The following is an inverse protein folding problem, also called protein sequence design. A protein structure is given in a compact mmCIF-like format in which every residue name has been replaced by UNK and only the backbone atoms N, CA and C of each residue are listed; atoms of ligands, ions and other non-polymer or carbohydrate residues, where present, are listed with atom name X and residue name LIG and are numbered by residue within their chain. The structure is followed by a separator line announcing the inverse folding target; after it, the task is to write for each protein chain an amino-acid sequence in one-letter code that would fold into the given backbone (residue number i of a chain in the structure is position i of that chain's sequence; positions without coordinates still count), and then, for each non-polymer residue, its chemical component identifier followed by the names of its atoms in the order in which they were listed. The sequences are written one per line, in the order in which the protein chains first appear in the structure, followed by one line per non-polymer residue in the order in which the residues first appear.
data_IF_202558432957
#
_entry.id   IF_202558432957
#
_cell.length_a   1.000
_cell.length_b   1.000
_cell.length_c   1.000
_cell.angle_alpha   90.00
_cell.angle_beta   90.00
_cell.angle_gamma   90.00
#
_symmetry.space_group_name_H-M   'P 1'
#
loop_
_entity.id
_entity.type
_entity.pdbx_description
1 polymer ?
#
# COMPACT_ATOMS: atom_id res chain seq x y z
N UNK A 1 7.57 -21.96 -19.71
CA UNK A 1 8.36 -20.69 -19.74
C UNK A 1 6.87 -20.08 -20.70
N UNK A 2 5.44 -19.97 -19.93
CA UNK A 2 4.73 -19.30 -21.16
C UNK A 2 4.16 -17.91 -21.03
N UNK A 3 4.78 -17.26 -20.69
CA UNK A 3 4.60 -15.86 -20.35
C UNK A 3 5.86 -14.98 -20.03
N UNK A 4 7.26 -15.12 -21.13
CA UNK A 4 8.28 -14.78 -20.59
C UNK A 4 8.52 -13.73 -21.66
N UNK A 5 8.02 -12.30 -21.42
CA UNK A 5 8.51 -11.36 -22.20
C UNK A 5 6.85 -10.46 -21.65
N UNK A 6 5.85 -10.45 -21.09
CA UNK A 6 4.51 -10.09 -20.66
C UNK A 6 5.16 -9.96 -19.03
N UNK A 7 4.99 -8.41 -18.72
CA UNK A 7 5.57 -8.19 -17.30
C UNK A 7 3.96 -7.44 -16.91
N UNK A 8 3.22 -7.21 -15.98
CA UNK A 8 2.60 -7.01 -15.49
C UNK A 8 2.92 -5.66 -15.31
N UNK A 9 2.24 -4.30 -16.14
CA UNK A 9 2.74 -3.34 -15.91
C UNK A 9 2.83 -2.21 -17.25
N UNK A 10 3.48 -3.39 -18.21
CA UNK A 10 3.66 -2.84 -19.65
C UNK A 10 2.29 -2.67 -20.73
N UNK A 11 1.09 -2.82 -20.04
CA UNK A 11 -0.55 -3.18 -20.31
C UNK A 11 -0.53 -1.59 -21.34
N UNK A 12 -0.69 -0.48 -20.90
CA UNK A 12 -0.68 0.68 -21.45
C UNK A 12 0.24 0.62 -22.95
N UNK A 13 1.76 -0.12 -22.80
CA UNK A 13 2.54 -0.41 -24.17
C UNK A 13 1.98 -1.11 -25.05
N UNK A 14 1.59 -1.82 -24.63
CA UNK A 14 -0.05 -3.23 -25.77
C UNK A 14 -0.46 -2.37 -26.38
N UNK A 15 -1.59 -1.67 -25.56
CA UNK A 15 -2.23 -0.96 -26.31
C UNK A 15 -1.67 0.14 -27.09
N UNK A 16 -1.11 1.07 -26.81
CA UNK A 16 0.25 2.05 -28.06
C UNK A 16 0.27 1.47 -29.13
N UNK A 17 1.16 -0.45 -29.03
CA UNK A 17 1.86 -0.74 -30.08
C UNK A 17 0.62 -1.70 -31.05
N UNK A 18 -0.26 -2.08 -30.88
CA UNK A 18 -2.05 -2.34 -31.37
C UNK A 18 -2.01 -1.50 -32.36
N UNK A 19 -1.97 0.19 -31.66
CA UNK A 19 -2.63 1.06 -32.56
C UNK A 19 -1.53 1.59 -33.43
N UNK A 20 -0.53 1.93 -33.59
CA UNK A 20 0.31 2.33 -34.00
C UNK A 20 0.34 0.77 -35.16
N UNK A 21 0.63 -0.96 -34.91
CA UNK A 21 0.30 -1.09 -35.63
C UNK A 21 -0.94 -1.19 -36.97
N UNK A 22 -2.00 -0.81 -36.10
CA UNK A 22 -3.18 -0.90 -37.19
C UNK A 22 -2.98 0.47 -37.71
N UNK A 23 -2.44 1.51 -37.18
CA UNK A 23 -2.17 2.68 -38.15
C UNK A 23 -1.39 2.18 -39.48
N UNK A 24 -0.11 1.67 -39.28
CA UNK A 24 0.14 0.62 -40.71
C UNK A 24 -0.07 0.24 -41.23
N UNK A 25 -1.35 -0.58 -41.01
CA UNK A 25 -1.82 -1.77 -41.65
C UNK A 25 -3.00 -0.92 -42.22
N UNK A 26 -3.82 0.26 -41.96
CA UNK A 26 -4.38 1.22 -42.23
C UNK A 26 -3.78 1.72 -43.43
N UNK A 27 -2.54 2.36 -43.28
CA UNK A 27 -1.53 2.92 -44.39
C UNK A 27 -1.16 2.35 -45.82
N UNK A 28 -0.09 1.12 -45.20
CA UNK A 28 -0.54 -0.30 -45.94
C UNK A 28 -1.89 -0.30 -46.94
N UNK A 29 -2.94 -0.26 -46.82
CA UNK A 29 -4.07 -0.57 -47.29
C UNK A 29 -4.59 0.83 -48.24
N UNK A 30 -4.21 1.96 -47.70
CA UNK A 30 -4.83 2.70 -48.60
C UNK A 30 -3.73 3.16 -49.52
N UNK A 31 -2.42 2.55 -49.51
CA UNK A 31 -1.28 2.37 -50.34
C UNK A 31 -1.79 1.84 -51.56
N UNK A 32 -2.02 0.72 -50.82
CA UNK A 32 -2.26 -0.59 -52.18
C UNK A 32 -3.70 -0.19 -52.87
N UNK A 33 -4.60 0.46 -52.34
CA UNK A 33 -6.08 0.85 -52.73
C UNK A 33 -5.77 1.99 -54.16
N UNK A 34 -4.54 2.60 -53.47
CA UNK A 34 -4.24 4.14 -54.69
C UNK A 34 -3.09 3.41 -55.87
N UNK A 35 -2.33 2.22 -55.64
CA UNK A 35 -1.49 1.55 -56.39
C UNK A 35 -2.70 0.74 -57.63
N UNK A 36 -4.16 0.01 -56.73
CA UNK A 36 -4.76 -0.50 -57.50
C UNK A 36 -5.23 -0.03 -58.46
N UNK A 37 -5.99 1.49 -58.16
CA UNK A 37 -6.35 2.55 -58.77
C UNK A 37 -5.54 2.84 -60.09
N UNK A 38 -4.41 2.89 -59.85
CA UNK A 38 -3.49 3.55 -60.70
C UNK A 38 -2.83 2.36 -61.60
N UNK A 39 -2.86 1.04 -61.76
CA UNK A 39 -2.99 0.29 -62.30
C UNK A 39 -3.92 0.11 -63.15
N UNK A 40 -5.40 -0.16 -62.64
CA UNK A 40 -6.72 -0.21 -63.08
C UNK A 40 -6.82 0.80 -64.65
N UNK A 41 -6.44 2.43 -64.07
CA UNK A 41 -6.24 3.55 -65.31
C UNK A 41 -5.50 2.75 -66.21
N UNK A 42 -4.44 2.50 -65.45
CA UNK A 42 -3.03 1.97 -66.79
C UNK A 42 -3.44 0.95 -67.58
N UNK A 43 -4.35 0.06 -67.23
CA UNK A 43 -5.20 -1.19 -68.17
C UNK A 43 -6.03 -0.84 -69.08
N UNK A 44 -6.85 0.15 -68.25
CA UNK A 44 -8.09 1.31 -69.40
C UNK A 44 -7.47 1.63 -70.53
N UNK A 45 -5.96 2.93 -69.79
CA UNK A 45 -5.84 3.43 -71.07
C UNK A 45 -5.03 2.27 -72.18
N UNK A 46 -4.61 1.38 -71.70
CA UNK A 46 -4.59 0.31 -72.49
C UNK A 46 -5.63 -0.29 -73.60
N UNK A 47 -6.42 -0.59 -72.98
CA UNK A 47 -7.70 -1.37 -73.55
C UNK A 47 -8.44 -0.13 -74.48
N UNK A 48 -8.28 1.13 -74.26
CA UNK A 48 -9.02 2.02 -75.26
C UNK A 48 -7.58 2.27 -76.36
N UNK A 49 -6.06 2.12 -76.14
CA UNK A 49 -5.48 2.45 -77.08
C UNK A 49 -5.58 1.49 -78.16
N UNK A 50 -5.73 0.05 -77.67
CA UNK A 50 -5.75 -1.12 -78.56
C UNK A 50 -7.44 -0.77 -79.11
N UNK A 51 -8.40 -0.77 -78.68
CA UNK A 51 -9.69 -0.32 -79.01
C UNK A 51 -9.42 0.61 -80.20
N UNK A 52 -8.58 2.05 -80.27
CA UNK A 52 -8.37 2.94 -81.36
C UNK A 52 -7.33 2.04 -81.97
N UNK A 53 -6.08 1.48 -81.98
CA UNK A 53 -5.62 1.54 -83.12
C UNK A 53 -6.37 -0.26 -83.76
N UNK A 54 -7.09 -0.84 -83.35
CA UNK A 54 -8.22 -1.98 -83.77
C UNK A 54 -9.21 -1.43 -84.30
N UNK A 55 -9.55 -0.42 -84.25
CA UNK A 55 -10.67 0.58 -85.28
C UNK A 55 -10.10 1.48 -85.86
N UNK A 56 -8.18 1.58 -86.33
CA UNK A 56 -7.69 2.23 -87.23
C UNK A 56 -7.48 1.34 -88.76
N UNK A 57 -8.45 0.10 -89.10
CA UNK A 57 -8.01 -0.56 -90.32
C UNK A 57 -9.02 0.22 -90.90
N UNK A 58 -9.17 1.12 -90.80
CA UNK A 58 -10.47 1.67 -91.94
C UNK A 58 -9.97 3.11 -92.06
N UNK A 59 -9.23 3.83 -93.22
CA UNK A 59 -9.27 5.03 -93.59
C UNK A 59 -8.61 6.05 -93.00
N UNK A 60 -8.71 7.51 -93.80
CA UNK A 60 -8.44 8.61 -92.94
C UNK A 60 -9.32 9.51 -92.31
N UNK A 61 -9.90 9.12 -91.40
CA UNK A 61 -10.26 10.01 -90.27
C UNK A 61 -9.93 10.84 -88.72
N UNK A 62 -8.83 10.59 -88.82
CA UNK A 62 -8.31 10.59 -87.49
C UNK A 62 -8.05 12.55 -87.56
N UNK A 63 -7.91 13.20 -88.50
CA UNK A 63 -8.12 14.73 -88.60
C UNK A 63 -9.65 15.53 -87.92
N UNK A 64 -10.80 14.52 -88.41
CA UNK A 64 -12.05 15.09 -87.93
C UNK A 64 -12.46 14.73 -86.36
N UNK A 65 -11.31 13.83 -85.93
CA UNK A 65 -12.14 13.65 -84.25
C UNK A 65 -11.19 14.56 -83.33
N UNK A 66 -10.18 15.63 -83.89
CA UNK A 66 -9.33 16.54 -83.13
C UNK A 66 -10.37 17.61 -83.29
N UNK A 67 -11.01 17.80 -84.49
CA UNK A 67 -11.98 19.15 -84.80
C UNK A 67 -13.51 18.69 -83.79
N UNK A 68 -13.63 17.77 -83.80
CA UNK A 68 -15.15 16.95 -83.07
C UNK A 68 -14.58 17.36 -81.60
N UNK A 69 -13.35 17.09 -80.72
CA UNK A 69 -13.25 17.59 -79.35
C UNK A 69 -12.78 18.94 -79.60
N UNK A 70 -12.37 19.87 -80.45
CA UNK A 70 -13.04 21.47 -80.53
C UNK A 70 -13.46 21.97 -80.14
N UNK A 71 -14.88 21.11 -80.68
CA UNK A 71 -16.39 21.26 -81.25
C UNK A 71 -17.18 20.70 -79.40
N UNK A 72 -16.39 19.70 -79.16
CA UNK A 72 -16.98 19.70 -77.60
C UNK A 72 -17.11 20.38 -76.82
N UNK A 73 -15.38 21.28 -77.15
CA UNK A 73 -14.63 21.35 -75.33
C UNK A 73 -15.66 23.44 -75.91
N UNK A 74 -15.59 23.92 -76.96
CA UNK A 74 -16.44 25.12 -77.21
C UNK A 74 -17.36 24.85 -76.57
N UNK A 75 -18.72 23.55 -77.04
CA UNK A 75 -19.55 23.68 -75.83
C UNK A 75 -19.89 23.82 -75.16
N UNK A 76 -18.88 23.14 -73.90
CA UNK A 76 -18.99 22.61 -72.50
C UNK A 76 -18.58 23.97 -72.23
N UNK A 77 -17.44 25.35 -72.63
CA UNK A 77 -17.14 26.14 -72.37
C UNK A 77 -18.45 27.51 -72.59
N UNK A 78 -19.14 26.95 -73.66
CA UNK A 78 -20.48 27.94 -73.94
C UNK A 78 -21.57 27.29 -72.73
N UNK A 79 -21.47 26.72 -72.78
CA UNK A 79 -22.69 26.05 -71.60
C UNK A 79 -22.04 26.91 -70.05
N UNK A 80 -20.85 26.75 -69.53
CA UNK A 80 -19.95 27.18 -68.47
C UNK A 80 -20.46 28.95 -68.48
N UNK A 81 -20.20 29.37 -69.82
CA UNK A 81 -20.90 30.57 -70.10
C UNK A 81 -21.84 31.11 -69.38
N UNK A 82 -23.08 30.60 -70.04
CA UNK A 82 -24.32 30.58 -70.30
C UNK A 82 -24.74 30.34 -68.81
N UNK A 83 -23.58 29.19 -67.93
CA UNK A 83 -23.73 29.60 -66.08
C UNK A 83 -23.60 30.75 -65.93
N UNK A 84 -22.38 31.12 -66.30
CA UNK A 84 -22.47 32.33 -65.75
C UNK A 84 -22.81 33.71 -65.98
N UNK A 85 -23.45 34.24 -66.82
CA UNK A 85 -24.07 34.75 -67.75
C UNK A 85 -26.03 34.85 -66.83
N UNK A 86 -26.25 33.99 -66.03
CA UNK A 86 -27.31 33.71 -65.08
C UNK A 86 -27.06 34.21 -64.00
N UNK A 87 -25.77 34.96 -63.63
CA UNK A 87 -25.43 35.05 -62.07
C UNK A 87 -24.45 36.27 -61.94
N UNK A 88 -24.19 36.95 -63.47
CA UNK A 88 -22.98 37.82 -63.80
C UNK A 88 -23.39 38.75 -64.44
N UNK A 89 -23.16 39.93 -64.59
CA UNK A 89 -23.21 40.93 -65.96
C UNK A 89 -21.90 40.94 -66.40
N UNK A 90 -22.29 41.00 -68.15
CA UNK A 90 -21.37 41.26 -69.07
C UNK A 90 -19.65 42.00 -68.95
N UNK A 91 -20.11 42.30 -68.29
CA UNK A 91 -18.65 43.25 -67.83
C UNK A 91 -18.11 42.74 -66.82
N UNK A 92 -18.43 41.48 -66.00
CA UNK A 92 -17.63 40.18 -65.21
C UNK A 92 -16.26 40.53 -65.59
N UNK A 93 -15.03 40.19 -65.06
CA UNK A 93 -13.82 39.64 -65.58
C UNK A 93 -14.05 38.30 -65.46
N UNK A 94 -14.62 37.47 -65.21
CA UNK A 94 -14.70 36.17 -65.37
C UNK A 94 -15.56 36.06 -66.77
N UNK A 95 -16.37 36.89 -66.51
CA UNK A 95 -17.15 36.66 -68.24
C UNK A 95 -16.55 36.79 -69.33
N UNK A 96 -15.92 38.03 -69.28
CA UNK A 96 -14.89 38.49 -70.24
C UNK A 96 -13.91 37.48 -70.81
N UNK A 97 -13.44 36.47 -69.34
CA UNK A 97 -12.51 35.64 -69.47
C UNK A 97 -12.85 34.62 -70.31
N UNK A 98 -14.10 34.11 -70.08
CA UNK A 98 -14.38 32.90 -70.68
C UNK A 98 -14.89 33.10 -72.03
N UNK A 99 -15.14 34.36 -72.70
CA UNK A 99 -15.45 34.81 -74.10
C UNK A 99 -14.04 35.04 -74.49
N UNK A 100 -12.95 35.38 -74.11
CA UNK A 100 -11.73 34.76 -74.71
C UNK A 100 -10.77 33.52 -74.60
N UNK A 101 -11.62 32.85 -74.04
CA UNK A 101 -11.19 31.59 -74.43
C UNK A 101 -12.03 30.94 -75.61
N UNK A 102 -13.37 31.13 -75.61
CA UNK A 102 -14.29 30.99 -76.39
C UNK A 102 -13.58 31.13 -77.80
N UNK A 103 -13.39 32.63 -77.94
CA UNK A 103 -12.70 33.10 -79.08
C UNK A 103 -11.29 32.70 -79.67
N UNK A 104 -10.88 32.36 -78.47
CA UNK A 104 -9.43 31.51 -78.65
C UNK A 104 -9.64 29.90 -79.45
N UNK A 105 -10.73 29.48 -78.90
CA UNK A 105 -10.97 27.93 -79.19
C UNK A 105 -11.35 28.16 -80.72
N UNK A 106 -12.23 28.81 -80.88
CA UNK A 106 -13.06 29.34 -82.55
C UNK A 106 -12.69 29.59 -83.16
N UNK A 107 -10.97 30.58 -83.21
CA UNK A 107 -9.86 30.45 -83.96
C UNK A 107 -9.22 29.49 -84.26
N UNK A 108 -8.49 28.33 -83.52
CA UNK A 108 -7.98 27.10 -83.53
C UNK A 108 -8.94 26.16 -84.24
N UNK A 109 -9.99 26.23 -84.10
CA UNK A 109 -10.89 26.09 -85.01
C UNK A 109 -11.26 25.93 -86.15
N UNK A 110 -11.14 27.04 -86.87
CA UNK A 110 -10.76 28.03 -88.10
C UNK A 110 -9.85 27.84 -88.75
N UNK A 111 -8.43 28.27 -87.78
CA UNK A 111 -7.67 27.78 -87.96
C UNK A 111 -7.12 25.92 -88.64
N UNK A 112 -8.13 25.35 -87.63
CA UNK A 112 -8.14 23.69 -88.42
C UNK A 112 -8.61 23.09 -89.53
N UNK A 113 -9.92 24.09 -89.63
CA UNK A 113 -10.90 23.89 -91.03
C UNK A 113 -9.91 24.31 -92.04
N UNK A 114 -9.26 25.78 -91.94
CA UNK A 114 -8.36 25.88 -92.85
C UNK A 114 -7.31 25.14 -93.60
N UNK A 115 -6.89 24.70 -91.98
CA UNK A 115 -5.65 23.75 -92.63
C UNK A 115 -5.75 23.15 -93.31
N UNK A 116 -7.15 22.31 -93.22
CA UNK A 116 -7.99 21.10 -94.22
C UNK A 116 -8.16 21.45 -95.81
N UNK A 117 -8.52 22.97 -95.71
CA UNK A 117 -8.63 23.25 -96.63
C UNK A 117 -7.49 23.42 -97.88
N UNK A 118 -6.40 23.83 -97.30
CA UNK A 118 -4.96 24.07 -98.05
C UNK A 118 -4.39 23.06 -98.88
N UNK A 119 -4.39 21.72 -98.16
CA UNK A 119 -3.61 20.58 -98.18
C UNK A 119 -4.51 19.48 -98.03
N UNK A 120 -4.82 18.94 -99.51
CA UNK A 120 -5.33 17.49 -99.17
C UNK A 120 -4.47 16.21 -99.45
N UNK A 121 -3.06 16.84 -99.64
CA UNK A 121 -1.70 15.92 -100.24
C UNK A 121 -1.02 15.68 -98.94
N UNK A 122 -1.04 16.61 -97.10
CA UNK A 122 -0.25 15.89 -96.45
C UNK A 122 -0.41 15.11 -95.19
N UNK A 123 -1.61 14.72 -95.61
CA UNK A 123 -1.88 13.52 -94.65
C UNK A 123 -1.56 11.66 -95.41
N UNK A 124 0.18 11.60 -95.60
CA UNK A 124 0.21 10.65 -95.57
C UNK A 124 2.21 10.46 -95.11
N UNK A 125 1.73 12.08 -93.93
CA UNK A 125 3.20 11.38 -92.92
C UNK A 125 2.54 10.38 -92.04
N UNK A 126 2.83 9.31 -91.92
CA UNK A 126 2.81 8.37 -91.42
C UNK A 126 2.88 8.45 -89.73
N UNK A 127 1.73 9.08 -88.37
CA UNK A 127 2.50 9.01 -87.70
C UNK A 127 2.59 7.77 -87.01
N UNK A 128 3.86 8.26 -86.50
CA UNK A 128 4.92 7.17 -86.02
C UNK A 128 4.16 7.18 -84.54
N UNK A 129 3.63 7.46 -84.16
CA UNK A 129 2.47 6.84 -83.02
C UNK A 129 2.24 5.24 -83.14
N UNK A 130 3.36 4.47 -83.50
CA UNK A 130 3.16 3.72 -83.60
C UNK A 130 4.30 2.42 -82.89
N UNK A 131 4.25 1.37 -82.18
CA UNK A 131 4.11 0.40 -81.37
C UNK A 131 5.30 1.39 -80.26
N UNK A 132 5.88 2.45 -80.04
CA UNK A 132 6.78 2.59 -78.95
C UNK A 132 5.71 3.22 -77.76
N UNK A 133 4.95 3.88 -78.15
CA UNK A 133 3.61 4.42 -77.56
C UNK A 133 3.26 3.04 -76.05
N UNK A 134 2.94 2.41 -77.07
CA UNK A 134 1.85 0.93 -76.49
C UNK A 134 2.90 0.24 -75.75
N UNK A 135 4.05 -0.05 -76.28
CA UNK A 135 5.28 -0.84 -75.18
C UNK A 135 5.73 -0.27 -73.84
N UNK A 136 5.58 1.05 -73.99
CA UNK A 136 6.27 1.99 -72.67
C UNK A 136 5.10 2.32 -71.75
N UNK A 137 3.49 1.49 -71.87
CA UNK A 137 2.35 1.75 -70.93
C UNK A 137 2.47 0.33 -70.96
N UNK A 138 2.71 -0.99 -71.32
CA UNK A 138 2.76 -1.84 -71.22
C UNK A 138 4.07 -1.95 -69.97
N UNK A 139 5.31 -1.24 -70.16
CA UNK A 139 6.23 -1.40 -69.22
C UNK A 139 5.83 -0.73 -68.16
N UNK A 140 5.00 0.39 -68.20
CA UNK A 140 4.24 0.94 -66.87
C UNK A 140 3.09 0.23 -66.09
N UNK A 141 2.79 -0.71 -66.87
CA UNK A 141 1.80 -1.64 -66.23
C UNK A 141 2.16 -2.51 -65.51
N UNK A 142 3.47 -3.43 -66.18
CA UNK A 142 4.01 -4.61 -65.84
C UNK A 142 4.86 -3.97 -64.18
N UNK A 143 4.91 -2.67 -64.43
CA UNK A 143 5.99 -1.78 -63.37
C UNK A 143 5.10 -1.52 -62.09
N UNK A 144 3.82 -1.07 -62.53
CA UNK A 144 2.57 -0.91 -61.39
C UNK A 144 1.96 -2.80 -60.71
N UNK A 145 1.64 -3.74 -61.76
CA UNK A 145 0.93 -4.47 -61.17
C UNK A 145 2.34 -5.49 -59.94
N UNK A 146 3.66 -4.86 -60.29
CA UNK A 146 4.81 -5.53 -59.28
C UNK A 146 4.38 -4.71 -58.28
N UNK A 147 4.15 -3.29 -58.22
CA UNK A 147 3.93 -2.22 -57.20
C UNK A 147 2.77 -3.14 -56.68
N UNK A 148 1.68 -2.74 -56.53
CA UNK A 148 0.34 -3.68 -56.52
C UNK A 148 0.73 -5.31 -55.60
N UNK A 149 1.39 -6.15 -56.41
CA UNK A 149 2.24 -7.33 -55.55
C UNK A 149 2.78 -6.97 -54.38
N UNK A 150 3.19 -6.32 -54.58
CA UNK A 150 4.48 -5.91 -52.80
C UNK A 150 3.60 -5.47 -52.18
N UNK A 151 2.92 -4.62 -52.44
CA UNK A 151 2.07 -3.67 -51.40
C UNK A 151 1.07 -4.34 -50.84
N UNK A 152 0.57 -5.70 -51.81
CA UNK A 152 -0.29 -6.80 -50.90
C UNK A 152 0.17 -7.54 -50.27
N UNK A 153 1.54 -8.17 -50.12
CA UNK A 153 2.07 -8.85 -49.34
C UNK A 153 2.47 -8.15 -48.45
N UNK A 154 2.71 -6.60 -48.47
CA UNK A 154 3.52 -6.12 -47.78
C UNK A 154 2.12 -5.96 -46.58
N UNK A 155 0.86 -5.76 -46.77
CA UNK A 155 -0.55 -6.09 -46.41
C UNK A 155 -1.04 -7.00 -45.56
N UNK A 156 -0.46 -8.31 -46.34
CA UNK A 156 -0.66 -9.30 -45.70
C UNK A 156 0.08 -9.92 -44.44
N UNK A 157 2.01 -8.89 -44.59
CA UNK A 157 2.36 -9.29 -43.25
C UNK A 157 2.38 -8.10 -41.97
N UNK A 158 1.57 -6.72 -42.32
CA UNK A 158 1.18 -5.81 -41.29
C UNK A 158 -0.47 -6.65 -41.17
N UNK A 159 -1.18 -6.91 -41.62
CA UNK A 159 -2.27 -7.92 -41.20
C UNK A 159 -2.23 -9.05 -40.16
N UNK A 160 -1.25 -10.04 -40.51
CA UNK A 160 -0.43 -11.08 -39.61
C UNK A 160 0.23 -10.64 -37.68
N UNK A 161 0.47 -9.77 -38.05
CA UNK A 161 1.88 -8.46 -37.21
C UNK A 161 0.15 -8.03 -36.40
N UNK A 162 -0.67 -7.33 -36.93
CA UNK A 162 -1.64 -7.30 -35.76
C UNK A 162 -2.77 -7.92 -35.37
N UNK A 163 -2.87 -8.99 -35.90
CA UNK A 163 -3.62 -10.14 -35.58
C UNK A 163 -2.34 -10.76 -34.37
N UNK A 164 -1.94 -11.13 -34.50
CA UNK A 164 -0.75 -11.39 -33.32
C UNK A 164 -0.58 -10.55 -32.30
N UNK A 165 -0.42 -9.22 -32.18
CA UNK A 165 -0.92 -8.28 -31.13
C UNK A 165 -2.01 -8.00 -30.59
N UNK A 166 -3.13 -8.16 -31.14
CA UNK A 166 -4.63 -8.48 -30.94
C UNK A 166 -4.61 -9.87 -30.29
N UNK A 167 -4.03 -10.48 -30.40
CA UNK A 167 -4.11 -11.99 -29.70
C UNK A 167 -3.62 -11.81 -28.56
N UNK A 168 -2.42 -11.32 -28.26
CA UNK A 168 -1.42 -11.23 -27.74
C UNK A 168 -2.33 -10.14 -26.10
N UNK A 169 -2.47 -8.97 -26.65
CA UNK A 169 -3.47 -7.66 -25.97
C UNK A 169 -5.11 -8.40 -25.26
N UNK A 170 -5.55 -9.36 -25.92
CA UNK A 170 -6.31 -9.63 -25.59
C UNK A 170 -6.49 -10.64 -24.36
N UNK A 171 -5.22 -11.29 -24.40
CA UNK A 171 -4.59 -12.32 -22.83
C UNK A 171 -4.33 -11.05 -21.43
N UNK A 172 -4.14 -9.93 -21.87
CA UNK A 172 -3.40 -9.35 -20.71
C UNK A 172 -4.31 -8.65 -19.52
N UNK A 173 -5.97 -8.79 -19.85
CA UNK A 173 -6.63 -8.85 -18.68
C UNK A 173 -6.74 -9.37 -17.90
N UNK A 174 -6.41 -10.87 -18.38
CA UNK A 174 -6.63 -11.99 -17.74
C UNK A 174 -5.40 -12.54 -16.79
N UNK A 175 -4.27 -11.69 -17.36
CA UNK A 175 -2.97 -11.90 -17.00
C UNK A 175 -3.02 -11.49 -15.89
N UNK A 176 -3.40 -9.68 -15.95
CA UNK A 176 -3.60 -8.94 -14.73
C UNK A 176 -4.32 -9.26 -13.90
N UNK A 177 -5.75 -9.79 -13.80
CA UNK A 177 -6.23 -10.03 -12.65
C UNK A 177 -5.72 -11.77 -12.25
N UNK A 178 -5.19 -12.76 -12.83
CA UNK A 178 -4.19 -13.54 -12.35
C UNK A 178 -3.31 -13.70 -11.32
N UNK A 179 -2.42 -12.49 -12.07
CA UNK A 179 -1.37 -11.50 -10.74
C UNK A 179 -2.08 -11.11 -10.12
N UNK A 180 -3.12 -10.21 -9.90
CA UNK A 180 -3.60 -9.88 -8.66
C UNK A 180 -3.95 -10.66 -7.97
N UNK A 181 -4.61 -12.17 -8.64
CA UNK A 181 -5.15 -13.07 -7.38
C UNK A 181 -3.74 -13.69 -6.85
N UNK A 182 -2.89 -13.67 -7.18
CA UNK A 182 -1.59 -14.47 -6.91
C UNK A 182 -0.96 -13.53 -6.05
N UNK A 183 -0.89 -12.14 -6.18
CA UNK A 183 -0.49 -11.26 -5.03
C UNK A 183 -1.30 -11.26 -3.89
N UNK A 184 -2.50 -11.46 -4.02
CA UNK A 184 -3.50 -11.09 -2.80
C UNK A 184 -3.36 -13.21 -2.18
N UNK A 185 -3.37 -13.88 -2.87
CA UNK A 185 -3.20 -14.90 -2.12
C UNK A 185 -1.46 -15.13 -1.49
N UNK A 186 -0.77 -14.41 -2.08
CA UNK A 186 0.55 -14.49 -1.47
C UNK A 186 0.57 -13.37 -0.44
N UNK A 187 0.03 -12.49 -0.27
CA UNK A 187 -0.26 -11.81 0.82
C UNK A 187 -1.05 -12.62 2.12
N UNK A 188 -1.85 -13.24 1.86
CA UNK A 188 -2.67 -13.90 2.60
C UNK A 188 -1.97 -14.72 3.55
N UNK A 189 -0.86 -15.91 2.72
CA UNK A 189 -0.09 -17.03 2.60
C UNK A 189 1.04 -16.22 3.84
N UNK A 190 1.55 -14.74 3.57
CA UNK A 190 3.06 -14.51 4.34
C UNK A 190 2.07 -13.98 5.60
N UNK A 191 0.75 -13.35 5.81
CA UNK A 191 0.37 -12.56 7.00
C UNK A 191 -0.10 -14.00 7.82
N UNK A 192 -0.69 -15.13 7.49
CA UNK A 192 -0.75 -16.53 8.32
C UNK A 192 0.90 -16.93 8.64
N UNK A 193 1.84 -16.82 7.36
CA UNK A 193 2.93 -17.26 8.37
C UNK A 193 3.61 -16.67 9.01
N UNK A 194 3.65 -15.30 8.61
CA UNK A 194 4.03 -14.57 10.04
C UNK A 194 3.29 -14.66 11.22
N UNK A 195 1.80 -14.70 11.53
CA UNK A 195 1.14 -15.16 12.22
C UNK A 195 1.57 -16.61 13.32
N UNK A 196 1.72 -17.50 12.12
CA UNK A 196 2.11 -19.08 12.99
C UNK A 196 3.71 -18.45 13.10
N UNK A 197 4.08 -18.26 13.02
CA UNK A 197 5.78 -17.72 13.62
C UNK A 197 5.67 -16.97 14.37
N UNK A 198 4.73 -15.91 15.09
CA UNK A 198 4.61 -15.06 15.92
C UNK A 198 3.94 -15.92 17.09
N UNK A 199 3.10 -16.71 16.70
CA UNK A 199 2.79 -18.11 17.45
C UNK A 199 3.44 -18.73 18.45
N UNK A 200 4.65 -19.82 17.63
CA UNK A 200 5.60 -20.57 17.97
C UNK A 200 6.45 -19.79 18.92
N UNK A 201 6.78 -18.57 18.23
CA UNK A 201 7.79 -17.56 19.29
C UNK A 201 7.12 -17.71 20.52
N UNK A 202 5.84 -17.29 20.33
CA UNK A 202 5.41 -16.99 21.84
C UNK A 202 5.25 -18.19 23.10
N UNK A 203 4.93 -19.31 21.76
CA UNK A 203 4.70 -20.83 22.71
C UNK A 203 5.98 -21.13 23.12
N UNK A 204 6.93 -20.60 22.44
CA UNK A 204 8.44 -21.47 23.21
C UNK A 204 9.25 -20.26 24.20
N UNK A 205 8.55 -19.28 23.96
CA UNK A 205 8.99 -18.04 25.41
C UNK A 205 7.72 -18.56 26.54
N UNK A 206 6.54 -19.37 26.51
CA UNK A 206 6.04 -19.13 27.77
C UNK A 206 6.45 -20.84 27.61
N UNK A 207 6.91 -21.40 26.96
CA UNK A 207 7.67 -23.05 27.02
C UNK A 207 8.92 -22.79 27.79
N UNK A 208 9.61 -21.63 27.74
CA UNK A 208 11.24 -21.53 28.22
C UNK A 208 10.46 -21.28 30.06
N UNK A 209 9.69 -19.91 30.14
CA UNK A 209 9.36 -19.48 31.20
C UNK A 209 8.69 -20.78 31.57
N UNK A 210 8.08 -21.79 31.73
CA UNK A 210 7.39 -22.90 32.15
C UNK A 210 8.79 -23.88 32.32
N UNK A 211 9.71 -23.76 31.96
CA UNK A 211 10.73 -25.00 32.48
C UNK A 211 11.46 -24.10 33.51
N UNK A 212 11.57 -22.95 33.02
CA UNK A 212 11.87 -22.19 34.22
C UNK A 212 11.08 -22.27 35.86
N UNK A 213 10.29 -22.10 35.64
CA UNK A 213 8.79 -22.48 36.76
C UNK A 213 8.91 -23.83 36.63
N UNK A 214 9.54 -24.54 37.35
CA UNK A 214 9.35 -25.77 37.80
C UNK A 214 8.77 -25.56 39.20
N UNK A 215 7.66 -25.00 39.76
CA UNK A 215 7.10 -24.30 41.02
C UNK A 215 5.44 -24.19 40.47
N UNK A 216 4.53 -24.71 40.76
CA UNK A 216 3.22 -24.57 40.52
C UNK A 216 2.77 -23.10 40.68
N UNK A 217 2.25 -22.98 39.70
CA UNK A 217 0.84 -22.00 39.32
C UNK A 217 0.26 -21.46 40.23
N UNK A 218 0.45 -20.50 40.86
CA UNK A 218 0.14 -19.88 41.91
C UNK A 218 -1.32 -18.73 42.10
N UNK A 219 -2.44 -19.63 41.40
CA UNK A 219 -3.42 -17.92 41.01
C UNK A 219 -4.35 -17.56 42.45
N UNK A 220 -3.79 -16.26 42.74
CA UNK A 220 -4.78 -15.85 43.51
C UNK A 220 -6.22 -15.35 43.59
N UNK A 221 -6.89 -16.27 44.46
CA UNK A 221 -8.10 -16.44 44.68
C UNK A 221 -8.84 -15.78 45.23
N UNK A 222 -8.04 -15.22 46.48
CA UNK A 222 -7.87 -14.55 47.63
C UNK A 222 -7.31 -13.68 47.92
N UNK A 223 -7.15 -12.00 47.66
CA UNK A 223 -6.24 -11.54 47.96
C UNK A 223 -5.96 -11.34 49.72
N UNK A 224 -4.36 -11.44 50.32
CA UNK A 224 -4.49 -11.33 51.86
C UNK A 224 -5.31 -10.09 52.67
N UNK A 225 -5.92 -10.15 53.37
CA UNK A 225 -6.39 -8.88 54.36
C UNK A 225 -5.69 -9.07 55.33
N UNK A 226 -5.15 -8.04 55.81
CA UNK A 226 -4.78 -7.35 57.01
C UNK A 226 -5.46 -7.70 58.31
N UNK A 227 -5.44 -8.57 59.05
CA UNK A 227 -6.26 -8.33 60.68
C UNK A 227 -6.09 -7.00 61.08
N UNK A 228 -7.35 -6.76 61.34
CA UNK A 228 -7.61 -5.64 62.31
C UNK A 228 -6.98 -5.89 63.63
N UNK A 229 -7.12 -7.03 64.25
CA UNK A 229 -6.87 -7.49 65.36
C UNK A 229 -5.48 -7.88 65.80
N UNK A 230 -4.12 -7.57 66.30
CA UNK A 230 -3.18 -8.47 66.73
C UNK A 230 -2.91 -9.46 67.32
N UNK A 231 -2.27 -10.87 66.32
CA UNK A 231 -2.60 -12.07 66.66
C UNK A 231 -1.91 -12.71 67.98
N UNK A 232 -0.63 -11.62 68.33
CA UNK A 232 -0.14 -11.72 69.05
C UNK A 232 0.86 -10.56 69.56
N UNK A 233 1.25 -10.43 70.98
CA UNK A 233 1.02 -11.57 72.10
C UNK A 233 -0.63 -10.65 72.63
N UNK A 234 -0.79 -11.26 73.50
CA UNK A 234 -1.83 -11.20 74.60
C UNK A 234 -1.62 -9.92 75.27
N UNK A 235 -2.03 -8.68 75.05
CA UNK A 235 -1.15 -7.55 75.96
C UNK A 235 -2.31 -7.68 77.56
N UNK A 236 -3.30 -8.09 77.09
CA UNK A 236 -4.34 -8.01 78.67
C UNK A 236 -3.17 -8.94 79.23
N UNK A 237 -3.24 -10.38 79.22
CA UNK A 237 -2.53 -11.26 79.72
C UNK A 237 -1.00 -11.32 80.38
N UNK A 238 -0.23 -10.15 79.49
CA UNK A 238 1.25 -9.99 79.69
C UNK A 238 1.50 -9.26 80.74
N UNK A 239 0.70 -8.01 80.94
CA UNK A 239 0.63 -6.92 82.17
C UNK A 239 0.51 -7.80 83.64
N UNK A 240 -0.17 -8.00 84.07
CA UNK A 240 -0.80 -8.74 85.09
C UNK A 240 0.30 -10.02 85.22
N UNK A 241 0.93 -10.89 84.55
CA UNK A 241 1.56 -11.58 84.57
C UNK A 241 3.46 -10.97 85.12
N UNK A 242 3.65 -9.83 84.35
CA UNK A 242 4.66 -9.19 84.44
C UNK A 242 4.86 -8.50 85.59
N UNK A 243 3.78 -7.71 86.22
CA UNK A 243 3.46 -7.44 87.58
C UNK A 243 3.44 -8.35 88.40
N UNK A 244 2.92 -9.62 88.54
CA UNK A 244 3.48 -10.57 89.33
C UNK A 244 4.47 -10.87 89.10
N UNK A 245 5.57 -11.09 87.89
CA UNK A 245 6.83 -11.59 87.74
C UNK A 245 7.88 -10.78 88.53
N UNK A 246 7.17 -9.33 88.77
CA UNK A 246 8.34 -8.25 88.98
C UNK A 246 8.34 -8.35 90.92
N UNK A 247 7.14 -8.36 91.55
CA UNK A 247 6.68 -8.76 92.26
C UNK A 247 7.29 -9.99 93.02
N UNK A 248 7.21 -11.18 92.82
CA UNK A 248 8.02 -12.40 92.98
C UNK A 248 9.41 -12.34 92.92
N UNK A 249 10.06 -11.32 92.05
CA UNK A 249 11.70 -11.34 91.44
C UNK A 249 12.23 -10.41 93.20
N UNK A 250 11.06 -9.41 93.40
CA UNK A 250 11.37 -8.50 94.03
C UNK A 250 11.84 -9.22 95.61
N UNK A 251 10.47 -10.09 95.83
CA UNK A 251 10.62 -11.51 97.20
C UNK A 251 11.64 -12.23 96.88
N UNK A 252 12.41 -12.63 95.89
CA UNK A 252 13.09 -13.19 95.65
C UNK A 252 14.27 -12.86 95.86
N UNK A 253 14.51 -11.56 95.36
CA UNK A 253 15.96 -11.36 95.68
C UNK A 253 16.42 -10.82 97.18
N UNK A 254 15.22 -10.38 98.26
CA UNK A 254 14.99 -10.01 99.46
C UNK A 254 15.06 -11.32 100.20
N UNK A 255 14.39 -12.40 100.21
CA UNK A 255 15.23 -13.75 100.44
C UNK A 255 16.43 -13.45 99.95
N UNK A 256 16.90 -13.79 98.91
CA UNK A 256 18.61 -14.06 98.60
C UNK A 256 19.45 -13.30 99.19
N UNK A 257 19.05 -12.15 99.68
CA UNK A 257 19.93 -11.20 100.23
C UNK A 257 19.75 -11.34 102.30
N UNK A 258 18.71 -12.33 102.30
CA UNK A 258 18.46 -12.63 103.95
C UNK A 258 19.75 -13.99 104.00
N UNK A 259 19.28 -14.69 102.87
CA UNK A 259 19.86 -16.01 102.97
C UNK A 259 21.68 -15.44 103.02
N UNK A 260 21.66 -14.78 102.31
CA UNK A 260 23.31 -14.38 102.16
C UNK A 260 24.08 -13.91 103.69
N UNK A 261 23.04 -13.04 104.34
CA UNK A 261 23.44 -12.61 105.61
C UNK A 261 22.22 -13.47 106.77
N UNK A 262 22.77 -14.75 107.23
CA UNK A 262 22.08 -15.00 108.21
C UNK A 262 22.52 -14.27 109.53
N UNK A 263 21.38 -13.79 109.90
CA UNK A 263 21.17 -12.71 110.69
C UNK A 263 20.42 -13.40 112.47
N UNK A 264 21.04 -14.08 113.39
CA UNK A 264 19.91 -14.55 114.61
C UNK A 264 19.38 -13.73 115.05
N UNK A 265 17.88 -13.91 115.34
CA UNK A 265 16.72 -13.51 115.75
C UNK A 265 17.00 -13.61 117.32
N UNK A 266 16.87 -14.84 117.74
CA UNK A 266 16.93 -15.53 119.31
C UNK A 266 18.02 -15.79 119.59
N UNK A 267 18.21 -15.18 120.92
CA UNK A 267 19.56 -15.84 121.45
C UNK A 267 20.21 -17.31 121.59
N UNK A 268 18.58 -18.02 121.56
CA UNK A 268 18.36 -19.70 121.71
C UNK A 268 19.01 -20.36 120.49
N UNK A 269 18.86 -19.86 119.41
CA UNK A 269 19.28 -19.94 117.70
C UNK A 269 20.64 -19.59 117.89
N UNK A 270 20.90 -18.79 118.54
CA UNK A 270 22.38 -18.16 118.38
C UNK A 270 23.50 -19.26 119.19
N UNK A 271 23.06 -19.86 120.09
CA UNK A 271 23.43 -21.11 121.37
C UNK A 271 23.07 -22.41 120.57
N UNK A 272 22.39 -22.60 120.12
CA UNK A 272 22.35 -24.02 119.16
C UNK A 272 23.34 -24.20 118.00
N UNK A 273 23.60 -22.74 116.83
CA UNK A 273 24.38 -22.65 116.06
C UNK A 273 25.76 -22.59 116.22
N UNK A 274 26.19 -21.95 117.25
CA UNK A 274 27.53 -21.81 117.99
C UNK A 274 27.97 -22.54 118.84
N UNK A 275 27.52 -23.76 119.57
CA UNK A 275 27.67 -24.30 120.77
C UNK A 275 28.18 -23.80 122.02
N UNK A 276 28.05 -22.30 121.95
CA UNK A 276 28.77 -21.42 122.92
C UNK A 276 27.52 -20.99 123.91
N UNK A 277 27.57 -20.94 125.11
CA UNK A 277 26.89 -20.69 126.29
C UNK A 277 27.28 -18.84 126.25
N UNK A 278 25.46 -18.31 126.40
CA UNK A 278 25.48 -17.13 126.31
C UNK A 278 25.28 -16.55 127.51
N UNK A 279 26.50 -15.33 127.76
CA UNK A 279 26.31 -14.49 129.02
C UNK A 279 25.59 -13.81 129.76
N UNK A 280 24.74 -13.27 128.61
CA UNK A 280 23.37 -12.34 128.38
C UNK A 280 22.84 -12.17 127.29
N UNK A 281 21.91 -10.46 127.32
CA UNK A 281 21.14 -10.38 126.16
C UNK A 281 20.87 -9.27 126.34
N UNK A 282 21.42 -8.05 125.31
CA UNK A 282 21.31 -6.41 125.52
C UNK A 282 19.94 -6.22 124.83
N UNK A 283 18.69 -5.83 125.64
CA UNK A 283 17.94 -5.26 124.08
C UNK A 283 17.90 -4.07 124.04
N UNK A 284 18.06 -3.80 122.67
CA UNK A 284 17.44 -2.17 122.32
C UNK A 284 16.37 -1.60 122.59
N UNK A 285 16.98 -0.45 123.54
CA UNK A 285 16.54 0.31 124.28
C UNK A 285 15.97 1.39 123.32
N UNK A 286 14.51 1.44 122.72
CA UNK A 286 14.03 2.51 122.07
C UNK A 286 13.69 3.65 122.16
N UNK A 287 14.56 4.67 121.42
CA UNK A 287 14.55 6.00 121.52
C UNK A 287 13.64 6.80 120.75
N UNK A 288 13.14 7.69 121.16
CA UNK A 288 11.68 8.26 120.51
C UNK A 288 11.99 8.47 119.34
N UNK A 289 13.52 8.69 118.96
CA UNK A 289 13.72 9.43 117.70
C UNK A 289 13.64 8.24 116.45
N UNK A 290 14.14 6.84 117.01
CA UNK A 290 13.58 5.71 116.74
C UNK A 290 12.40 5.19 115.77
N UNK A 291 11.14 5.38 116.63
CA UNK A 291 9.52 5.72 116.41
C UNK A 291 9.28 6.52 115.19
N UNK A 292 10.41 7.64 115.14
CA UNK A 292 10.00 8.15 114.32
C UNK A 292 10.52 7.99 113.01
N UNK A 293 11.82 7.46 112.90
CA UNK A 293 12.56 6.89 111.47
C UNK A 293 11.97 5.28 111.01
N UNK A 294 11.09 4.67 112.05
CA UNK A 294 10.40 3.94 111.56
C UNK A 294 9.16 4.03 110.83
N UNK A 295 8.32 4.77 111.39
CA UNK A 295 7.37 5.51 110.47
C UNK A 295 7.47 6.06 109.12
N UNK A 296 8.43 7.05 109.35
CA UNK A 296 8.95 7.44 107.99
C UNK A 296 9.43 6.08 106.98
N UNK A 297 9.54 5.12 107.67
CA UNK A 297 10.64 3.83 106.35
C UNK A 297 8.78 3.62 105.96
N UNK A 298 7.80 3.07 106.99
CA UNK A 298 6.58 2.66 106.12
C UNK A 298 6.08 3.89 105.61
N UNK A 299 6.27 5.08 105.58
CA UNK A 299 5.13 5.73 105.13
C UNK A 299 6.27 5.89 103.59
N UNK A 300 7.56 5.81 103.23
CA UNK A 300 8.07 5.20 102.57
C UNK A 300 7.83 4.94 101.52
N UNK A 301 8.20 2.86 102.34
CA UNK A 301 7.20 2.03 101.17
C UNK A 301 5.66 1.97 101.33
N UNK A 302 5.17 2.74 102.38
CA UNK A 302 3.65 2.61 101.59
C UNK A 302 3.72 3.57 99.93
N UNK A 303 4.26 4.54 100.18
CA UNK A 303 4.37 5.62 98.91
C UNK A 303 4.98 4.97 97.93
N UNK A 304 6.33 4.27 97.51
CA UNK A 304 6.65 3.09 96.72
C UNK A 304 5.68 2.33 96.23
N UNK A 305 4.61 1.67 97.03
CA UNK A 305 4.08 0.67 96.95
C UNK A 305 2.57 1.27 95.88
N UNK A 306 2.17 2.27 96.35
CA UNK A 306 0.94 3.39 95.87
C UNK A 306 1.33 3.55 94.34
N UNK A 307 2.79 4.46 94.28
CA UNK A 307 3.46 4.55 93.25
C UNK A 307 3.49 3.54 92.24
N UNK A 308 3.68 2.56 92.54
CA UNK A 308 4.07 1.48 91.71
C UNK A 308 2.52 0.75 91.00
N UNK A 309 1.89 0.79 92.26
CA UNK A 309 0.48 0.36 91.49
C UNK A 309 0.20 2.13 90.32
N UNK A 310 0.21 3.04 90.69
CA UNK A 310 0.04 4.05 89.57
C UNK A 310 0.71 4.16 88.85
N UNK A 311 2.09 3.51 88.46
CA UNK A 311 2.68 3.79 87.21
C UNK A 311 1.69 2.50 86.41
N UNK A 312 1.67 1.34 87.26
CA UNK A 312 0.72 -0.20 86.84
C UNK A 312 -0.20 0.78 85.81
N UNK A 313 -1.43 1.37 86.09
CA UNK A 313 -2.22 1.69 85.72
C UNK A 313 -2.69 3.10 84.73
N UNK A 314 -1.41 3.85 85.26
CA UNK A 314 -0.88 4.59 83.96
C UNK A 314 -0.24 3.99 82.49
N UNK A 315 0.56 3.09 82.57
CA UNK A 315 0.91 2.25 81.56
C UNK A 315 0.12 1.62 81.10
N UNK A 316 -1.01 0.72 81.77
CA UNK A 316 -1.90 0.11 81.02
C UNK A 316 -2.56 1.17 80.26
N UNK A 317 -3.06 2.41 81.15
CA UNK A 317 -4.22 3.73 80.05
C UNK A 317 -3.73 4.14 78.77
N UNK A 318 -2.33 4.14 79.14
CA UNK A 318 -1.17 4.83 77.74
C UNK A 318 -1.70 4.01 76.55
N UNK A 319 -1.27 2.26 76.78
CA UNK A 319 -1.17 1.16 75.90
C UNK A 319 -3.02 0.84 75.34
N UNK A 320 -3.63 1.37 75.77
CA UNK A 320 -5.23 1.13 75.45
C UNK A 320 -5.51 2.38 74.37
N UNK A 321 -5.18 3.57 74.96
CA UNK A 321 -5.17 4.70 74.04
C UNK A 321 -4.22 4.56 72.83
N UNK A 322 -3.38 4.03 73.04
CA UNK A 322 -2.45 3.46 71.63
C UNK A 322 -2.89 2.54 71.20
N UNK A 323 -3.41 1.49 71.26
CA UNK A 323 -3.90 0.62 70.77
C UNK A 323 -5.32 0.72 69.80
N UNK A 324 -6.17 1.74 70.81
CA UNK A 324 -7.40 2.23 70.22
C UNK A 324 -7.00 3.12 68.37
N UNK A 325 -5.87 3.91 68.82
CA UNK A 325 -5.85 4.95 67.92
C UNK A 325 -4.85 3.95 66.84
N UNK A 326 -4.46 2.61 66.53
CA UNK A 326 -3.45 1.55 66.03
C UNK A 326 -4.74 0.85 64.98
N UNK A 327 -5.65 0.64 65.80
CA UNK A 327 -7.26 -0.11 65.61
C UNK A 327 -7.96 0.66 64.50
#
# INVERSE_FOLDING_TARGET
MRYLGMTPGDGRDFFVRVNESNNQLNQARLELREAERARDALKQGLANENAVSAGSSSGPVVNSAAVAELDARIESMRRNLDGLLQRYTPGHPDVVGAQRVIRELEEQRHQAVLARRADPAAAAAPSTRGPLASDQLRVSLTQAEAQVASLSARVGEYAARNEKLKASAALVPQLEAEYAQLNRDYEVNKRNYESLVGRRESANISGEMQSVEGVADFRIVDPPRVSPRPVSPNRFLLFPVALLAACAAGIGVTYLLRQTRPTFLDPRSLREATGLPLLGVVSKRVRPGDVSAERRSHVRFAGAAVGLVGLYLATFVILEVVASRVA
#
